data_IF_103252100217
#
_entry.id   IF_103252100217
#
_cell.length_a   1.000
_cell.length_b   1.000
_cell.length_c   1.000
_cell.angle_alpha   90.00
_cell.angle_beta   90.00
_cell.angle_gamma   90.00
#
_symmetry.space_group_name_H-M   'P 1'
#
loop_
_entity.id
_entity.type
_entity.pdbx_description
1 polymer ?
#
# COMPACT_ATOMS: atom_id res chain seq x y z
N UNK A 1 65.87 10.75 11.12
CA UNK A 1 66.50 11.33 9.86
C UNK A 1 65.40 12.42 9.05
N UNK A 2 65.39 13.43 9.59
CA UNK A 2 65.56 15.07 8.44
C UNK A 2 66.68 15.00 7.41
N UNK A 3 65.70 15.22 6.18
CA UNK A 3 66.65 17.11 5.94
C UNK A 3 65.18 17.48 4.80
N UNK A 4 64.71 18.67 4.66
CA UNK A 4 65.52 20.04 5.28
C UNK A 4 64.69 20.38 3.59
N UNK A 5 64.28 22.09 3.91
CA UNK A 5 63.86 23.09 3.25
C UNK A 5 64.73 23.25 1.80
N UNK A 6 64.47 23.77 1.10
CA UNK A 6 64.99 25.11 -0.09
C UNK A 6 63.83 25.63 -1.11
N UNK A 7 63.95 26.71 -0.17
CA UNK A 7 63.59 28.19 -1.04
C UNK A 7 64.17 28.47 -2.12
N UNK A 8 62.81 28.42 -3.47
CA UNK A 8 63.06 29.69 -4.06
C UNK A 8 62.26 31.19 -4.50
N UNK A 9 63.09 32.17 -4.55
CA UNK A 9 62.56 33.35 -4.45
C UNK A 9 62.70 33.58 -6.19
N UNK A 10 61.67 34.22 -6.98
CA UNK A 10 62.15 34.79 -8.34
C UNK A 10 61.06 35.91 -8.37
N UNK A 11 61.85 36.78 -8.43
CA UNK A 11 61.43 38.28 -9.22
C UNK A 11 59.82 38.66 -9.59
N UNK A 12 59.36 40.30 -9.68
CA UNK A 12 58.67 40.70 -9.84
C UNK A 12 59.36 40.98 -10.85
N UNK A 13 58.47 41.33 -11.79
CA UNK A 13 58.83 42.22 -13.29
C UNK A 13 57.39 42.83 -13.46
N UNK A 14 57.15 44.00 -13.32
CA UNK A 14 56.22 45.03 -13.34
C UNK A 14 56.40 45.71 -15.00
N UNK A 15 55.26 44.79 -15.96
CA UNK A 15 54.63 45.41 -16.94
C UNK A 15 53.58 46.30 -17.06
N UNK A 16 54.09 48.01 -17.56
CA UNK A 16 52.49 48.51 -17.37
C UNK A 16 52.40 48.51 -19.46
N UNK A 17 50.90 47.89 -19.21
CA UNK A 17 50.48 48.02 -20.42
C UNK A 17 49.35 49.16 -20.64
N UNK A 18 49.03 50.11 -21.27
CA UNK A 18 48.03 50.85 -21.58
C UNK A 18 46.66 50.40 -21.59
N UNK A 19 46.05 51.30 -21.24
CA UNK A 19 44.42 51.73 -21.27
C UNK A 19 44.02 51.23 -22.59
N UNK A 20 43.65 50.30 -23.34
CA UNK A 20 42.61 50.38 -23.98
C UNK A 20 41.46 50.09 -24.09
N UNK A 21 40.21 51.04 -23.93
CA UNK A 21 38.99 51.32 -24.42
C UNK A 21 38.06 50.28 -25.21
N UNK A 22 38.13 48.75 -25.04
CA UNK A 22 37.30 48.14 -25.86
C UNK A 22 35.73 47.62 -25.34
N UNK A 23 35.08 48.34 -25.79
CA UNK A 23 33.61 48.08 -25.27
C UNK A 23 32.84 47.08 -25.22
N UNK A 24 32.67 46.10 -24.68
CA UNK A 24 32.16 44.95 -24.75
C UNK A 24 30.82 44.91 -25.24
N UNK A 25 29.97 44.41 -26.44
CA UNK A 25 28.91 44.16 -26.99
C UNK A 25 28.18 43.54 -26.07
N UNK A 26 26.82 44.57 -25.41
CA UNK A 26 25.50 44.16 -24.58
C UNK A 26 25.31 43.06 -25.26
N UNK A 27 25.54 42.38 -24.13
CA UNK A 27 24.75 40.99 -24.33
C UNK A 27 23.07 41.45 -23.80
N UNK A 28 22.60 41.49 -25.29
CA UNK A 28 20.89 42.09 -24.90
C UNK A 28 20.60 40.69 -24.63
N UNK A 29 19.74 40.21 -23.75
CA UNK A 29 19.94 38.86 -23.28
C UNK A 29 18.22 39.01 -24.03
N UNK A 30 18.20 38.17 -24.83
CA UNK A 30 17.10 37.12 -25.61
C UNK A 30 15.84 37.17 -24.36
N UNK A 31 14.52 37.47 -25.20
CA UNK A 31 13.51 37.78 -24.16
C UNK A 31 13.27 36.08 -24.28
N UNK A 32 13.43 36.12 -22.84
CA UNK A 32 12.76 34.21 -22.43
C UNK A 32 11.26 33.97 -23.12
N UNK A 33 11.24 33.61 -24.47
CA UNK A 33 9.94 32.84 -25.41
C UNK A 33 9.05 32.46 -24.20
N UNK A 34 8.32 33.37 -24.35
CA UNK A 34 6.73 32.92 -23.55
C UNK A 34 6.52 31.50 -23.96
N UNK A 35 6.33 30.54 -23.26
CA UNK A 35 6.12 29.36 -23.13
C UNK A 35 4.40 29.61 -23.26
N UNK A 36 3.99 29.09 -25.00
CA UNK A 36 2.68 28.90 -25.11
C UNK A 36 1.88 28.04 -24.31
N UNK A 37 0.65 28.44 -23.63
CA UNK A 37 -0.04 27.84 -23.25
C UNK A 37 -0.43 26.50 -24.22
N UNK A 38 -0.14 25.26 -23.42
CA UNK A 38 -0.54 23.74 -23.81
C UNK A 38 -2.05 24.08 -24.69
N UNK A 39 -2.36 23.66 -26.12
CA UNK A 39 -3.52 23.30 -26.66
C UNK A 39 -4.22 22.22 -26.14
N UNK A 40 -5.97 22.40 -26.04
CA UNK A 40 -6.77 21.87 -25.44
C UNK A 40 -6.15 20.27 -25.36
N UNK A 41 -5.52 19.49 -26.50
CA UNK A 41 -5.24 18.01 -26.89
C UNK A 41 -3.98 17.99 -25.41
N UNK A 42 -3.32 18.50 -25.62
CA UNK A 42 -2.04 18.73 -24.84
C UNK A 42 -2.54 18.88 -23.48
N UNK A 43 -3.29 19.78 -22.98
CA UNK A 43 -3.89 19.86 -21.50
C UNK A 43 -4.72 18.89 -21.08
N UNK A 44 -5.65 18.14 -21.95
CA UNK A 44 -6.07 16.84 -21.25
C UNK A 44 -5.50 15.58 -21.53
N UNK A 45 -3.78 15.38 -22.43
CA UNK A 45 -2.76 14.67 -22.16
C UNK A 45 -2.28 14.82 -20.51
N UNK A 46 -1.85 16.00 -20.23
CA UNK A 46 -1.71 16.28 -18.62
C UNK A 46 -2.35 16.32 -17.83
N UNK A 47 -3.57 16.25 -17.85
CA UNK A 47 -4.58 16.24 -17.10
C UNK A 47 -4.71 14.92 -16.60
N UNK A 48 -4.47 14.13 -17.55
CA UNK A 48 -4.85 13.16 -17.78
C UNK A 48 -3.55 11.93 -16.96
N UNK A 49 -2.18 12.23 -17.23
CA UNK A 49 -1.02 11.97 -16.13
C UNK A 49 -1.22 12.29 -14.85
N UNK A 50 -1.96 14.10 -14.63
CA UNK A 50 -1.28 14.61 -13.64
C UNK A 50 -2.38 13.95 -12.29
N UNK A 51 -3.70 13.48 -12.88
CA UNK A 51 -5.03 12.78 -12.31
C UNK A 51 -4.22 11.32 -11.74
N UNK A 52 -3.98 11.03 -12.80
CA UNK A 52 -3.05 9.13 -12.63
C UNK A 52 -2.10 9.36 -11.43
N UNK A 53 -1.16 10.50 -11.54
CA UNK A 53 -0.07 10.42 -10.39
C UNK A 53 -1.16 10.91 -8.96
N UNK A 54 -2.15 11.84 -9.13
CA UNK A 54 -2.39 11.92 -8.25
C UNK A 54 -3.27 11.54 -7.12
N UNK A 55 -4.06 10.15 -7.90
CA UNK A 55 -5.33 9.63 -7.62
C UNK A 55 -5.32 9.13 -6.29
N UNK A 56 -3.81 8.09 -5.75
CA UNK A 56 -3.70 7.96 -4.98
C UNK A 56 -3.90 8.13 -3.27
N UNK A 57 -3.17 9.48 -3.70
CA UNK A 57 -3.24 10.36 -2.35
C UNK A 57 -4.13 10.85 -2.12
N UNK A 58 -5.66 11.35 -3.10
CA UNK A 58 -6.37 11.63 -2.46
C UNK A 58 -7.74 10.87 -1.99
N UNK A 59 -7.49 9.28 -3.10
CA UNK A 59 -8.29 8.02 -2.24
C UNK A 59 -7.40 8.12 -0.45
N UNK A 60 -6.56 8.31 -0.20
CA UNK A 60 -6.11 7.53 0.74
C UNK A 60 -6.53 8.73 1.46
N UNK A 61 -6.62 10.09 1.30
CA UNK A 61 -6.98 11.24 2.11
C UNK A 61 -8.72 11.04 2.42
N UNK A 62 -9.71 10.59 1.22
CA UNK A 62 -11.30 10.15 1.63
C UNK A 62 -11.39 9.43 2.27
N UNK A 63 -10.29 7.93 2.23
CA UNK A 63 -10.37 6.91 3.02
C UNK A 63 -9.87 7.08 4.60
N UNK A 64 -8.76 7.72 4.85
CA UNK A 64 -8.34 8.88 6.08
C UNK A 64 -9.90 9.41 6.76
N UNK A 65 -10.90 10.14 6.38
CA UNK A 65 -11.22 10.84 6.72
C UNK A 65 -12.67 9.94 7.07
N UNK A 66 -13.01 9.45 6.35
CA UNK A 66 -14.04 8.40 6.88
C UNK A 66 -13.46 7.68 7.85
N UNK A 67 -12.73 6.77 7.89
CA UNK A 67 -11.79 5.87 8.80
C UNK A 67 -11.99 7.18 10.56
N UNK A 68 -11.39 8.21 10.31
CA UNK A 68 -11.41 8.98 11.33
C UNK A 68 -12.37 10.01 11.94
N UNK A 69 -14.04 9.04 11.17
CA UNK A 69 -15.22 10.03 11.91
C UNK A 69 -15.26 8.59 13.06
N UNK A 70 -14.84 7.21 13.07
CA UNK A 70 -14.89 6.50 14.24
C UNK A 70 -13.46 6.48 14.96
N UNK A 71 -12.78 6.53 14.48
CA UNK A 71 -11.53 6.65 15.44
C UNK A 71 -10.13 7.65 15.00
N UNK A 72 -9.91 8.28 15.87
CA UNK A 72 -9.17 9.33 15.94
C UNK A 72 -7.87 9.14 15.27
N UNK A 73 -7.18 10.13 14.88
CA UNK A 73 -5.86 10.19 14.63
C UNK A 73 -4.83 9.42 15.43
N UNK A 74 -4.05 9.02 15.32
CA UNK A 74 -2.85 8.52 16.39
C UNK A 74 -3.34 7.71 17.56
N UNK A 75 -4.38 6.54 17.16
CA UNK A 75 -5.17 6.11 17.62
C UNK A 75 -5.46 4.59 17.71
N UNK A 76 -5.41 3.62 17.54
CA UNK A 76 -5.90 2.09 17.29
C UNK A 76 -6.84 1.71 16.99
N UNK A 77 -7.61 1.11 15.90
CA UNK A 77 -8.76 0.83 15.78
C UNK A 77 -8.08 -1.10 15.57
N UNK A 78 -9.25 -2.14 16.44
CA UNK A 78 -8.36 -3.03 16.44
C UNK A 78 -9.97 -3.45 15.65
N UNK A 79 -9.66 -4.94 14.61
CA UNK A 79 -10.55 -5.83 14.37
C UNK A 79 -10.40 -6.99 15.65
N UNK A 80 -11.62 -7.38 16.30
CA UNK A 80 -11.39 -8.57 17.36
C UNK A 80 -11.82 -10.35 16.84
N UNK A 81 -11.99 -9.65 15.48
CA UNK A 81 -12.87 -10.92 14.81
C UNK A 81 -11.88 -11.10 13.44
N UNK A 82 -12.35 -12.40 12.56
CA UNK A 82 -12.02 -12.53 10.99
C UNK A 82 -13.63 -12.12 11.05
N UNK A 83 -13.64 -11.37 9.70
CA UNK A 83 -14.58 -11.61 9.05
C UNK A 83 -15.47 -12.63 8.49
N UNK A 84 -16.64 -12.72 8.31
CA UNK A 84 -17.59 -13.85 7.97
C UNK A 84 -18.04 -13.76 6.56
N UNK A 85 -19.00 -14.30 6.17
CA UNK A 85 -19.56 -14.44 5.18
C UNK A 85 -20.38 -13.14 4.77
N UNK A 86 -21.11 -12.70 6.04
CA UNK A 86 -21.88 -11.55 5.70
C UNK A 86 -21.06 -10.60 5.80
N UNK A 87 -19.92 -10.21 5.44
CA UNK A 87 -19.10 -9.36 5.75
C UNK A 87 -18.71 -8.72 4.20
N UNK A 88 -19.13 -8.21 3.93
CA UNK A 88 -19.10 -7.12 2.47
C UNK A 88 -18.34 -5.77 1.82
N UNK A 89 -18.09 -5.39 3.08
CA UNK A 89 -17.18 -4.41 3.32
C UNK A 89 -16.42 -3.99 2.22
N UNK A 90 -15.35 -5.00 2.26
CA UNK A 90 -13.80 -4.98 1.33
C UNK A 90 -14.21 -6.58 0.44
N UNK A 91 -13.69 -6.46 -0.82
CA UNK A 91 -12.99 -7.92 -1.61
C UNK A 91 -12.42 -9.04 -0.86
N UNK A 92 -11.89 -10.13 -0.97
CA UNK A 92 -10.86 -10.90 -0.72
C UNK A 92 -10.71 -11.05 0.60
N UNK A 93 -11.73 -10.85 2.09
CA UNK A 93 -11.59 -10.81 3.18
C UNK A 93 -9.94 -11.72 3.98
N UNK A 94 -9.86 -11.29 5.15
CA UNK A 94 -8.54 -12.21 5.28
C UNK A 94 -9.33 -12.89 6.75
N UNK A 95 -9.05 -13.95 6.73
CA UNK A 95 -9.08 -15.06 7.97
C UNK A 95 -8.01 -15.66 8.40
N UNK A 96 -6.67 -14.35 8.49
CA UNK A 96 -5.45 -15.27 9.01
C UNK A 96 -4.54 -14.45 10.24
N UNK A 97 -5.15 -13.20 10.39
CA UNK A 97 -4.49 -11.91 11.16
C UNK A 97 -5.76 -11.24 11.70
N UNK A 98 -5.71 -10.48 12.82
CA UNK A 98 -6.55 -9.49 13.67
C UNK A 98 -5.55 -8.11 13.13
N UNK A 99 -6.38 -7.50 12.57
CA UNK A 99 -5.98 -6.14 11.75
C UNK A 99 -5.99 -4.90 13.28
N UNK A 100 -4.91 -4.46 13.37
CA UNK A 100 -5.11 -2.92 14.30
C UNK A 100 -4.47 -2.18 13.29
N UNK A 101 -5.45 -1.19 12.87
CA UNK A 101 -5.31 0.37 11.83
C UNK A 101 -5.11 1.60 12.82
N UNK A 102 -4.11 2.15 12.52
CA UNK A 102 -4.40 3.68 12.67
C UNK A 102 -3.62 4.63 11.60
N UNK A 103 -4.69 5.91 11.69
CA UNK A 103 -4.00 7.24 11.04
C UNK A 103 -3.27 8.29 11.46
N UNK A 104 -2.08 8.32 11.40
CA UNK A 104 -1.28 9.10 12.04
C UNK A 104 -0.75 10.54 11.01
N UNK A 105 -1.20 11.57 12.09
CA UNK A 105 -0.75 13.12 11.57
C UNK A 105 0.61 13.39 12.47
N UNK A 106 1.29 13.67 11.57
CA UNK A 106 3.08 13.25 11.92
C UNK A 106 3.40 15.09 11.43
N UNK A 107 2.26 15.93 11.26
CA UNK A 107 2.40 17.41 11.07
C UNK A 107 3.03 18.11 12.60
N UNK A 108 2.49 17.59 13.12
CA UNK A 108 2.85 18.90 14.36
C UNK A 108 4.08 17.90 15.31
N UNK A 109 4.12 17.02 15.53
CA UNK A 109 4.65 16.21 16.08
C UNK A 109 4.93 14.29 15.82
N UNK A 110 6.21 13.97 16.39
CA UNK A 110 6.68 12.72 16.13
C UNK A 110 4.92 11.68 17.10
N UNK A 111 4.93 10.29 16.35
CA UNK A 111 4.51 9.59 17.24
C UNK A 111 5.40 8.29 17.54
N UNK A 112 5.12 7.83 18.70
CA UNK A 112 6.34 6.91 19.31
C UNK A 112 4.60 5.56 19.63
N UNK A 113 4.91 4.30 18.08
CA UNK A 113 4.74 3.33 18.09
C UNK A 113 5.79 2.12 19.32
N UNK A 114 4.65 2.08 20.37
CA UNK A 114 5.16 0.76 20.84
C UNK A 114 4.68 -0.79 20.68
N UNK A 115 4.98 -1.57 20.69
CA UNK A 115 4.91 -3.11 20.58
C UNK A 115 5.24 -3.78 21.33
N UNK A 116 4.30 -5.11 22.00
CA UNK A 116 4.80 -5.82 23.19
C UNK A 116 5.35 -6.85 22.48
N UNK A 117 6.55 -7.46 23.56
CA UNK A 117 6.79 -8.89 23.28
C UNK A 117 5.43 -10.08 22.57
N UNK A 118 5.90 -10.29 21.26
CA UNK A 118 4.86 -11.06 20.87
C UNK A 118 5.18 -12.83 20.97
N UNK A 119 6.33 -13.12 21.85
CA UNK A 119 6.50 -14.52 21.64
C UNK A 119 6.46 -15.13 20.12
N UNK A 120 7.44 -14.71 19.83
CA UNK A 120 7.70 -15.33 18.16
C UNK A 120 6.35 -15.27 17.31
N UNK A 121 5.62 -15.12 17.85
CA UNK A 121 4.32 -14.59 17.09
C UNK A 121 4.02 -13.53 16.02
N UNK A 122 4.09 -14.29 14.56
CA UNK A 122 4.31 -13.39 13.56
C UNK A 122 3.35 -12.00 13.29
N UNK A 123 3.89 -10.56 13.60
CA UNK A 123 2.95 -9.96 13.10
C UNK A 123 3.93 -8.57 11.88
N UNK A 124 3.25 -8.01 11.75
CA UNK A 124 3.80 -6.37 11.03
C UNK A 124 2.72 -5.41 10.92
N UNK A 125 3.77 -4.11 10.86
CA UNK A 125 2.73 -2.94 11.66
C UNK A 125 3.47 -1.99 10.21
N UNK A 126 2.90 -2.28 8.71
CA UNK A 126 3.20 -1.30 7.57
C UNK A 126 2.68 -0.01 8.12
N UNK A 127 3.84 0.81 7.58
CA UNK A 127 3.31 2.17 7.72
C UNK A 127 3.90 2.77 6.11
N UNK A 128 2.21 2.87 5.39
CA UNK A 128 2.27 3.51 4.56
C UNK A 128 2.30 5.07 4.64
N UNK A 129 2.81 5.43 3.05
CA UNK A 129 2.89 7.27 3.01
C UNK A 129 1.24 7.49 2.23
N UNK A 130 1.45 8.95 2.23
CA UNK A 130 0.18 9.39 1.65
C UNK A 130 -0.14 9.33 0.14
N UNK A 131 1.29 8.75 -0.67
CA UNK A 131 1.70 8.50 -1.78
C UNK A 131 1.30 6.86 -2.05
N UNK A 132 0.91 6.09 -1.31
CA UNK A 132 0.48 4.63 -0.99
C UNK A 132 2.00 3.77 -0.86
N UNK A 133 3.59 4.34 -0.58
CA UNK A 133 4.28 3.31 -0.55
C UNK A 133 4.31 3.14 0.94
N UNK A 134 4.71 1.49 0.90
CA UNK A 134 4.93 1.34 2.37
C UNK A 134 6.69 1.74 2.40
N UNK A 135 7.01 2.73 3.58
CA UNK A 135 8.39 3.10 3.59
C UNK A 135 8.98 2.08 4.64
N UNK A 136 8.08 1.65 5.77
CA UNK A 136 8.88 0.52 6.88
C UNK A 136 7.68 0.18 7.26
N UNK A 137 8.18 -1.17 7.59
CA UNK A 137 7.36 -2.72 8.57
C UNK A 137 7.92 -3.17 9.64
N UNK A 138 7.66 -2.50 10.30
CA UNK A 138 8.26 -2.80 11.74
C UNK A 138 7.36 -4.01 12.05
N UNK A 139 8.02 -5.16 12.25
CA UNK A 139 7.07 -6.67 12.59
C UNK A 139 8.20 -7.96 12.28
N UNK A 140 7.95 -8.87 12.55
CA UNK A 140 8.72 -10.31 12.97
C UNK A 140 9.74 -9.86 11.77
N UNK A 141 9.64 -9.67 10.94
CA UNK A 141 10.71 -10.31 9.54
C UNK A 141 12.15 -9.01 9.67
N UNK A 142 11.73 -7.93 10.23
CA UNK A 142 12.26 -6.54 10.07
C UNK A 142 13.08 -6.11 11.14
N UNK A 143 11.93 -6.41 12.55
CA UNK A 143 12.41 -5.65 14.15
C UNK A 143 12.23 -7.08 15.17
N UNK A 144 11.79 -8.13 14.69
CA UNK A 144 11.58 -9.45 15.16
C UNK A 144 10.58 -9.23 16.27
N UNK A 145 10.97 -9.62 17.37
CA UNK A 145 8.96 -10.19 18.11
C UNK A 145 9.26 -9.63 19.79
N UNK A 146 10.17 -9.01 19.77
CA UNK A 146 10.38 -8.23 21.36
C UNK A 146 9.89 -6.95 21.35
N UNK A 147 9.46 -6.66 22.86
CA UNK A 147 8.86 -5.42 22.99
C UNK A 147 10.02 -4.80 21.92
N UNK A 148 9.42 -3.48 21.66
CA UNK A 148 10.15 -2.64 20.91
C UNK A 148 9.10 -0.70 20.83
N UNK A 149 10.24 0.03 20.87
CA UNK A 149 9.59 1.60 20.92
C UNK A 149 10.40 2.06 19.50
N UNK A 150 9.15 2.62 18.80
CA UNK A 150 9.84 3.21 17.40
C UNK A 150 9.47 4.22 17.26
N UNK A 151 9.82 5.57 17.15
CA UNK A 151 9.83 6.91 16.98
C UNK A 151 9.66 7.31 15.63
N UNK A 152 8.14 7.62 14.83
CA UNK A 152 8.11 7.75 13.60
C UNK A 152 7.54 9.36 13.57
N UNK A 153 8.74 10.00 12.88
CA UNK A 153 9.27 11.32 12.93
C UNK A 153 8.64 11.84 11.49
N UNK A 154 7.76 13.06 11.31
CA UNK A 154 7.33 13.19 9.91
C UNK A 154 8.73 14.03 8.70
N UNK A 155 8.24 14.53 7.54
CA UNK A 155 9.41 14.77 6.84
C UNK A 155 10.11 15.87 7.03
N UNK A 156 9.62 16.73 7.79
CA UNK A 156 10.03 18.04 8.43
C UNK A 156 10.69 18.01 9.67
N UNK A 157 10.46 17.21 10.16
CA UNK A 157 10.62 17.31 11.85
C UNK A 157 12.06 17.07 11.96
N UNK A 158 12.87 18.19 13.03
CA UNK A 158 14.27 18.38 13.08
C UNK A 158 14.20 18.04 14.85
N UNK A 159 13.93 17.92 15.76
CA UNK A 159 13.98 17.48 17.10
C UNK A 159 14.81 16.80 17.23
N UNK A 160 15.02 16.58 18.70
CA UNK A 160 15.78 15.30 19.46
C UNK A 160 14.89 14.17 20.01
N UNK A 161 15.60 13.51 19.84
CA UNK A 161 14.97 11.89 19.97
C UNK A 161 15.41 11.16 21.30
N UNK A 162 13.94 10.51 22.26
CA UNK A 162 14.83 9.82 23.05
C UNK A 162 15.43 9.12 23.13
N UNK A 163 16.40 9.09 24.22
CA UNK A 163 17.65 7.95 24.12
C UNK A 163 17.11 6.85 23.79
N UNK A 164 18.15 6.30 23.32
CA UNK A 164 18.19 4.67 22.66
C UNK A 164 16.61 4.14 21.85
N UNK A 165 15.65 5.22 21.26
CA UNK A 165 15.08 4.86 20.51
C UNK A 165 15.38 5.04 18.84
N UNK A 166 14.88 3.69 17.97
CA UNK A 166 14.95 3.88 16.55
C UNK A 166 13.63 4.87 16.20
N UNK A 167 14.74 5.59 15.40
CA UNK A 167 13.83 6.59 14.37
C UNK A 167 13.38 6.02 13.16
N UNK A 168 11.84 6.34 12.45
CA UNK A 168 11.63 5.79 11.45
C UNK A 168 10.69 7.20 11.07
N UNK A 169 11.59 7.89 9.95
CA UNK A 169 11.33 8.71 8.92
C UNK A 169 10.30 8.79 8.14
N UNK A 170 9.23 9.58 7.79
CA UNK A 170 8.36 9.06 7.00
C UNK A 170 8.26 10.45 5.79
N UNK A 171 8.19 10.15 4.62
CA UNK A 171 8.28 11.21 3.42
C UNK A 171 7.53 11.96 3.73
N UNK A 172 6.09 11.68 4.42
CA UNK A 172 5.08 12.47 4.30
C UNK A 172 4.73 12.64 5.65
N UNK A 173 3.38 13.48 6.18
CA UNK A 173 3.05 14.12 7.17
C UNK A 173 1.57 13.10 7.38
N UNK A 174 0.97 12.45 6.52
CA UNK A 174 -0.60 11.61 6.51
C UNK A 174 0.50 10.38 6.40
N UNK A 175 0.07 9.32 7.38
CA UNK A 175 0.44 7.94 7.62
C UNK A 175 -0.44 6.77 7.86
N UNK A 176 -0.50 6.19 7.16
CA UNK A 176 -1.38 4.76 7.41
C UNK A 176 -0.97 3.90 7.85
N UNK A 177 -0.96 3.27 9.53
CA UNK A 177 -0.49 1.96 9.85
C UNK A 177 -1.56 1.14 9.49
N UNK A 178 -1.11 -0.11 9.01
CA UNK A 178 -1.84 -1.27 8.85
C UNK A 178 -1.30 -2.51 9.33
N UNK A 179 -1.39 -2.66 10.54
CA UNK A 179 -0.79 -3.77 11.64
C UNK A 179 -1.89 -4.79 11.20
N UNK A 180 -1.12 -5.84 11.36
CA UNK A 180 -1.89 -7.15 11.09
C UNK A 180 -1.14 -8.38 12.18
N UNK A 181 -1.65 -9.03 12.71
CA UNK A 181 -1.09 -9.98 14.37
C UNK A 181 -1.86 -11.52 13.90
N UNK A 182 -0.86 -12.18 13.63
CA UNK A 182 -0.83 -13.69 13.24
C UNK A 182 -2.16 -13.98 14.52
N UNK A 183 -3.39 -15.17 13.66
CA UNK A 183 -4.58 -15.85 14.64
C UNK A 183 -4.48 -16.82 14.46
N UNK A 184 -4.80 -18.20 14.74
CA UNK A 184 -4.50 -19.32 14.60
C UNK A 184 -6.24 -19.48 14.66
N UNK A 185 -7.00 -19.57 14.23
CA UNK A 185 -8.45 -19.65 14.47
C UNK A 185 -9.03 -18.39 15.45
N UNK A 186 -10.68 -18.68 15.71
CA UNK A 186 -11.26 -18.18 16.90
C UNK A 186 -10.95 -18.43 18.28
N UNK A 187 -10.41 -19.66 18.19
CA UNK A 187 -9.53 -20.19 19.97
C UNK A 187 -8.40 -19.42 20.32
N UNK A 188 -8.04 -18.78 19.54
CA UNK A 188 -6.60 -18.13 19.91
C UNK A 188 -7.18 -16.51 20.16
N UNK A 189 -8.38 -16.30 19.56
CA UNK A 189 -8.43 -14.78 18.96
C UNK A 189 -8.15 -14.02 21.20
N UNK A 190 -8.47 -14.61 22.23
CA UNK A 190 -8.15 -14.06 23.19
C UNK A 190 -6.44 -13.83 23.45
N UNK A 191 -5.63 -14.52 23.09
CA UNK A 191 -4.20 -14.13 23.03
C UNK A 191 -3.69 -13.10 21.62
N UNK A 192 -4.45 -13.19 20.65
CA UNK A 192 -4.20 -11.57 20.47
C UNK A 192 -4.92 -10.68 20.49
N UNK A 193 -5.80 -10.44 21.48
CA UNK A 193 -5.95 -9.13 21.90
C UNK A 193 -5.49 -9.23 22.92
N UNK A 194 -5.12 -9.53 23.51
CA UNK A 194 -3.99 -9.15 24.62
C UNK A 194 -2.74 -8.67 24.31
N UNK A 195 -2.62 -8.79 22.92
CA UNK A 195 -1.38 -7.83 21.76
C UNK A 195 -1.87 -6.79 21.71
N UNK A 196 -2.86 -6.82 20.86
CA UNK A 196 -3.70 -5.76 20.24
C UNK A 196 -3.63 -4.50 21.69
N UNK A 197 -3.92 -4.78 22.59
CA UNK A 197 -4.44 -4.36 24.25
C UNK A 197 -3.32 -3.70 24.31
N UNK A 198 -2.05 -3.82 24.12
CA UNK A 198 -0.61 -2.98 24.29
C UNK A 198 -0.15 -2.36 23.55
N UNK A 199 -0.80 -2.78 22.11
CA UNK A 199 -0.39 -1.32 21.08
C UNK A 199 -0.34 -0.31 21.58
N UNK A 200 0.09 0.42 21.38
CA UNK A 200 0.30 1.84 21.83
C UNK A 200 0.74 2.81 20.68
N UNK A 201 0.69 3.87 20.15
CA UNK A 201 0.82 5.10 19.83
C UNK A 201 0.50 6.71 20.53
N UNK A 202 1.63 6.98 20.96
CA UNK A 202 2.38 7.90 22.10
C UNK A 202 2.63 9.15 21.50
N UNK A 203 1.85 10.17 21.30
CA UNK A 203 2.79 11.41 21.02
C UNK A 203 4.30 11.60 21.79
N UNK A 204 5.13 12.45 20.71
CA UNK A 204 6.40 12.31 21.79
C UNK A 204 6.31 13.47 22.96
N UNK A 205 5.74 14.41 22.74
CA UNK A 205 5.44 15.19 23.84
C UNK A 205 4.72 14.75 25.10
N UNK A 206 4.01 13.29 24.73
CA UNK A 206 3.00 12.96 26.10
C UNK A 206 4.29 11.91 26.35
N UNK A 207 5.18 11.47 25.80
CA UNK A 207 6.45 10.23 26.41
C UNK A 207 7.36 10.41 27.97
N UNK A 208 7.26 9.16 28.41
CA UNK A 208 7.77 9.64 30.17
C UNK A 208 6.73 10.23 30.59
N UNK A 209 6.09 11.39 30.46
CA UNK A 209 5.19 11.90 31.24
C UNK A 209 3.66 11.64 31.14
N UNK A 210 3.11 11.19 31.96
CA UNK A 210 1.60 11.05 32.49
C UNK A 210 0.70 10.52 32.01
N UNK A 211 -0.57 10.37 31.98
CA UNK A 211 -1.76 9.76 31.20
C UNK A 211 -2.50 10.89 30.23
N UNK A 212 -1.71 10.70 28.78
CA UNK A 212 -2.26 11.09 28.09
C UNK A 212 -3.89 11.38 28.19
N UNK A 213 -4.58 12.71 27.96
CA UNK A 213 -5.94 12.72 27.51
C UNK A 213 -6.36 12.71 26.53
N UNK A 214 -7.21 11.98 25.90
CA UNK A 214 -7.53 11.63 24.58
C UNK A 214 -8.05 13.01 23.92
N UNK A 215 -7.56 13.93 23.25
CA UNK A 215 -7.88 14.90 22.63
C UNK A 215 -9.17 14.62 22.05
N UNK A 216 -10.65 15.31 22.34
CA UNK A 216 -11.83 15.39 22.05
C UNK A 216 -11.82 16.02 20.17
N UNK A 217 -12.34 15.22 19.83
CA UNK A 217 -12.46 15.46 18.41
C UNK A 217 -13.40 16.23 18.22
N UNK A 218 -13.59 17.52 17.97
CA UNK A 218 -14.87 18.06 17.82
C UNK A 218 -15.26 17.37 16.63
N UNK A 219 -16.88 17.06 16.45
CA UNK A 219 -17.57 16.92 15.25
C UNK A 219 -17.14 17.69 14.09
N UNK A 220 -16.13 17.40 13.36
CA UNK A 220 -16.29 17.79 11.82
C UNK A 220 -17.75 18.28 11.43
N UNK A 221 -18.47 19.44 11.26
CA UNK A 221 -19.32 19.48 10.56
C UNK A 221 -19.18 19.42 9.07
N UNK A 222 -19.23 18.11 8.47
CA UNK A 222 -18.47 18.25 7.26
C UNK A 222 -20.24 17.01 6.63
N UNK A 223 -20.73 17.34 5.26
CA UNK A 223 -21.57 16.69 4.54
C UNK A 223 -20.16 15.21 4.32
N UNK A 224 -19.89 15.02 5.00
CA UNK A 224 -18.75 13.14 4.46
C UNK A 224 -20.29 12.79 4.32
N UNK A 225 -20.22 12.46 2.74
CA UNK A 225 -20.91 11.23 2.33
C UNK A 225 -20.44 9.59 3.25
N UNK A 226 -21.49 8.76 4.12
CA UNK A 226 -20.74 7.78 4.53
C UNK A 226 -21.14 6.87 4.21
N UNK A 227 -22.18 6.68 2.75
CA UNK A 227 -22.88 5.68 2.08
C UNK A 227 -21.77 5.59 0.94
N UNK A 228 -21.50 6.08 0.05
CA UNK A 228 -20.53 5.45 -0.63
C UNK A 228 -18.98 5.39 -0.16
N UNK A 229 -18.62 4.36 -0.84
CA UNK A 229 -16.92 3.79 -0.58
C UNK A 229 -16.00 4.99 -0.69
N UNK A 230 -14.85 4.91 -0.46
CA UNK A 230 -13.69 5.87 -0.88
C UNK A 230 -13.52 6.40 -2.47
N UNK A 231 -13.86 5.03 -3.37
CA UNK A 231 -13.19 4.93 -4.27
C UNK A 231 -14.61 5.60 -5.28
N UNK A 232 -15.39 5.17 -5.03
CA UNK A 232 -17.05 5.82 -5.57
C UNK A 232 -17.34 7.25 -5.15
N UNK A 233 -17.20 8.00 -3.91
CA UNK A 233 -16.70 9.27 -3.68
C UNK A 233 -15.51 9.88 -4.62
N UNK A 234 -14.44 9.51 -4.90
CA UNK A 234 -13.25 10.10 -5.82
C UNK A 234 -14.17 9.76 -6.88
N UNK A 235 -14.77 8.83 -7.70
CA UNK A 235 -15.15 8.52 -8.80
C UNK A 235 -15.97 9.54 -9.45
N UNK A 236 -16.85 10.24 -8.17
CA UNK A 236 -17.80 11.23 -8.71
C UNK A 236 -17.17 12.76 -8.32
N UNK A 237 -16.06 12.73 -8.01
CA UNK A 237 -15.29 14.36 -8.24
C UNK A 237 -15.22 14.53 -9.53
N UNK A 238 -15.64 15.89 -9.89
CA UNK A 238 -15.09 16.55 -11.23
C UNK A 238 -13.83 17.07 -11.07
N UNK A 239 -13.08 17.34 -11.83
CA UNK A 239 -11.71 17.95 -11.96
C UNK A 239 -11.15 18.55 -10.54
N UNK A 240 -12.24 19.49 -11.12
CA UNK A 240 -11.95 21.48 -10.31
C UNK A 240 -11.95 20.76 -8.61
N UNK A 241 -12.69 19.89 -8.42
CA UNK A 241 -12.88 19.32 -7.19
C UNK A 241 -11.88 18.35 -6.53
N UNK A 242 -11.47 17.39 -7.59
CA UNK A 242 -10.35 16.41 -7.13
C UNK A 242 -9.12 17.17 -7.18
N UNK A 243 -8.71 18.18 -8.58
CA UNK A 243 -7.36 19.05 -8.34
C UNK A 243 -7.34 19.84 -6.84
N UNK A 244 -8.32 20.76 -6.58
CA UNK A 244 -8.21 21.23 -5.32
C UNK A 244 -7.82 20.71 -4.42
N UNK A 245 -8.30 19.48 -4.00
CA UNK A 245 -8.37 18.68 -3.10
C UNK A 245 -6.66 18.14 -2.72
N UNK A 246 -6.03 17.76 -4.02
CA UNK A 246 -5.11 16.76 -4.17
C UNK A 246 -4.03 18.26 -4.29
N UNK A 247 -4.51 19.46 -4.29
CA UNK A 247 -3.27 20.39 -4.34
C UNK A 247 -2.94 20.99 -2.86
N UNK A 248 -3.84 20.88 -1.91
CA UNK A 248 -4.56 20.88 -0.69
C UNK A 248 -3.73 20.31 0.29
N UNK A 249 -3.50 18.54 -0.58
CA UNK A 249 -2.73 18.10 0.41
C UNK A 249 -0.91 17.51 0.10
N UNK A 250 -0.86 18.50 -1.02
CA UNK A 250 0.51 18.74 -1.00
C UNK A 250 2.01 19.37 -0.17
N UNK A 251 1.52 20.35 0.82
CA UNK A 251 2.04 20.68 1.73
C UNK A 251 2.74 19.86 2.69
N UNK A 252 1.87 18.82 2.61
CA UNK A 252 1.97 17.95 4.00
C UNK A 252 2.59 16.97 3.34
N UNK A 253 2.37 16.48 2.49
CA UNK A 253 2.69 15.19 1.39
C UNK A 253 3.41 15.68 0.31
N UNK A 254 4.84 16.10 0.43
CA UNK A 254 5.74 16.62 -0.49
C UNK A 254 5.84 15.45 -1.63
N UNK A 255 5.77 15.22 -3.08
CA UNK A 255 5.95 14.00 -3.87
C UNK A 255 7.89 13.88 -3.75
N UNK A 256 8.05 12.57 -3.95
CA UNK A 256 9.34 12.12 -3.70
C UNK A 256 10.38 12.90 -5.04
N UNK A 257 11.74 13.29 -4.47
CA UNK A 257 12.49 13.21 -5.82
C UNK A 257 12.90 12.69 -7.18
N UNK A 258 12.34 11.74 -7.44
CA UNK A 258 12.30 11.30 -8.32
C UNK A 258 11.12 11.43 -9.23
N UNK A 259 9.62 12.36 -8.51
CA UNK A 259 8.92 13.13 -9.15
C UNK A 259 8.71 13.82 -9.41
N UNK A 260 10.19 14.44 -9.95
CA UNK A 260 10.61 16.37 -10.41
C UNK A 260 9.94 16.25 -11.68
N UNK A 261 9.80 15.58 -12.22
CA UNK A 261 9.35 15.76 -14.19
C UNK A 261 8.21 15.78 -14.12
N UNK A 262 7.22 15.33 -12.72
CA UNK A 262 5.45 15.21 -12.71
C UNK A 262 5.50 16.64 -12.11
N UNK A 263 6.00 17.17 -11.47
CA UNK A 263 5.88 17.98 -10.49
C UNK A 263 6.56 19.37 -11.42
N UNK A 264 6.89 19.31 -11.93
CA UNK A 264 7.03 20.13 -13.73
C UNK A 264 5.40 20.30 -14.34
N UNK A 265 5.52 19.09 -14.04
CA UNK A 265 3.50 18.95 -15.35
C UNK A 265 2.34 19.34 -14.49
N UNK A 266 2.44 19.10 -12.76
CA UNK A 266 1.87 19.95 -11.76
C UNK A 266 1.71 21.57 -12.24
N UNK A 267 2.90 22.11 -12.83
CA UNK A 267 3.05 23.73 -12.49
C UNK A 267 2.93 23.79 -14.19
N UNK A 268 2.80 23.46 -15.08
CA UNK A 268 2.60 23.36 -16.26
C UNK A 268 1.05 23.60 -16.60
N UNK A 269 0.20 22.42 -15.68
CA UNK A 269 -1.44 22.71 -15.48
C UNK A 269 -1.99 23.34 -14.34
N UNK A 270 -1.12 24.16 -13.97
CA UNK A 270 -1.81 25.07 -13.37
C UNK A 270 -1.80 24.94 -11.79
N UNK A 271 -1.34 24.13 -11.30
CA UNK A 271 -1.22 23.54 -10.23
C UNK A 271 -0.67 23.79 -9.19
N UNK A 272 -1.01 25.25 -8.16
CA UNK A 272 -0.40 25.25 -7.15
C UNK A 272 -0.20 24.48 -5.93
N UNK A 273 1.13 24.27 -5.17
CA UNK A 273 0.84 23.56 -3.78
C UNK A 273 0.72 25.13 -2.54
N UNK A 274 -0.94 23.92 -1.98
CA UNK A 274 -2.01 24.37 -1.23
C UNK A 274 -3.08 25.70 -1.44
N UNK A 275 -2.86 25.62 -3.09
CA UNK A 275 -3.94 26.55 -3.72
C UNK A 275 -4.96 26.47 -4.13
N UNK A 276 -6.35 26.11 -3.85
CA UNK A 276 -6.85 25.70 -4.55
C UNK A 276 -7.57 25.87 -6.52
N UNK A 277 -7.34 24.41 -6.60
CA UNK A 277 -7.32 24.32 -8.81
C UNK A 277 -8.44 25.59 -8.96
N UNK A 278 -8.25 25.91 -9.98
CA UNK A 278 -9.98 27.00 -10.39
C UNK A 278 -10.19 26.30 -12.08
N UNK A 279 -10.60 26.14 -12.36
CA UNK A 279 -11.09 25.82 -13.98
C UNK A 279 -11.84 27.08 -14.19
N UNK A 280 -12.80 27.93 -13.32
CA UNK A 280 -13.44 28.99 -14.40
C UNK A 280 -12.37 30.13 -14.33
N UNK A 281 -11.09 29.87 -14.50
CA UNK A 281 -10.19 31.08 -14.77
C UNK A 281 -9.62 30.61 -16.54
N UNK A 282 -10.07 29.45 -17.00
CA UNK A 282 -9.69 29.18 -17.75
C UNK A 282 -10.73 29.40 -19.06
N UNK A 283 -10.08 29.60 -20.29
CA UNK A 283 -10.80 29.36 -21.35
C UNK A 283 -11.81 28.03 -21.16
N UNK A 284 -13.31 28.23 -21.36
CA UNK A 284 -14.09 26.89 -21.67
C UNK A 284 -13.24 26.05 -22.09
N UNK A 285 -12.73 25.70 -23.64
CA UNK A 285 -12.67 24.98 -23.80
C UNK A 285 -11.34 24.10 -22.99
N UNK A 286 -10.38 24.76 -22.47
CA UNK A 286 -9.06 24.28 -22.21
C UNK A 286 -9.76 24.16 -20.75
N UNK A 287 -10.89 24.37 -19.89
CA UNK A 287 -11.17 23.51 -18.55
C UNK A 287 -12.21 22.21 -19.13
N UNK A 288 -12.64 22.39 -19.68
CA UNK A 288 -13.29 21.08 -20.97
C UNK A 288 -12.45 19.88 -20.92
N UNK A 289 -11.64 20.41 -21.21
CA UNK A 289 -9.98 19.37 -21.81
C UNK A 289 -9.27 18.87 -20.55
N UNK A 290 -9.17 19.73 -19.36
CA UNK A 290 -8.91 19.60 -18.47
C UNK A 290 -10.18 18.00 -17.77
N UNK A 291 -10.88 18.80 -17.55
CA UNK A 291 -12.50 17.38 -17.32
C UNK A 291 -12.03 16.16 -18.10
N UNK A 292 -12.30 16.50 -19.31
CA UNK A 292 -11.78 15.22 -20.28
C UNK A 292 -10.92 14.71 -20.33
N UNK A 293 -9.85 14.92 -19.63
CA UNK A 293 -8.72 14.32 -18.94
C UNK A 293 -8.88 13.52 -17.92
N UNK A 294 -9.10 13.98 -16.64
CA UNK A 294 -9.40 13.62 -15.23
C UNK A 294 -10.31 12.11 -15.59
N UNK A 295 -11.54 12.17 -16.47
CA UNK A 295 -12.16 11.34 -16.79
C UNK A 295 -11.83 10.21 -17.58
N UNK A 296 -11.20 10.34 -18.17
CA UNK A 296 -9.86 9.14 -19.63
C UNK A 296 -9.15 8.36 -18.59
N UNK A 297 -8.34 9.17 -17.57
CA UNK A 297 -7.29 8.75 -16.79
C UNK A 297 -8.14 7.63 -15.48
N UNK A 298 -9.43 8.03 -15.15
CA UNK A 298 -10.29 7.15 -14.03
C UNK A 298 -10.36 6.07 -14.77
N UNK A 299 -10.95 6.34 -16.59
CA UNK A 299 -11.46 4.98 -16.79
C UNK A 299 -10.67 4.15 -17.18
N UNK A 300 -9.51 4.51 -17.67
CA UNK A 300 -8.14 4.03 -17.82
C UNK A 300 -7.33 2.94 -16.50
N UNK A 301 -7.64 3.74 -14.89
CA UNK A 301 -7.46 3.18 -14.31
C UNK A 301 -8.33 2.10 -13.75
N UNK A 302 -9.42 2.06 -13.58
CA UNK A 302 -10.94 0.89 -13.59
C UNK A 302 -10.69 0.31 -15.21
N UNK A 303 -9.90 0.33 -15.93
CA UNK A 303 -9.73 -0.61 -17.30
C UNK A 303 -8.80 -1.55 -16.94
N UNK A 304 -7.32 -0.86 -16.06
CA UNK A 304 -6.29 -1.67 -16.38
C UNK A 304 -6.54 -2.39 -14.53
N UNK A 305 -7.42 -2.11 -13.56
CA UNK A 305 -7.88 -2.88 -13.21
C UNK A 305 -8.51 -4.50 -13.34
N UNK A 306 -9.40 -4.33 -14.20
CA UNK A 306 -10.02 -5.39 -14.88
C UNK A 306 -9.36 -6.36 -15.52
N UNK A 307 -8.39 -5.46 -16.17
CA UNK A 307 -7.57 -6.35 -17.33
C UNK A 307 -6.58 -7.45 -16.77
N UNK A 308 -6.35 -7.03 -15.32
CA UNK A 308 -5.77 -7.70 -14.30
C UNK A 308 -3.70 -8.01 -15.10
N UNK A 309 -3.28 -9.19 -14.44
CA UNK A 309 -2.53 -9.49 -14.87
C UNK A 309 -2.38 -11.07 -15.56
N UNK A 310 -1.58 -11.32 -16.71
CA UNK A 310 -1.49 -12.06 -17.94
C UNK A 310 -1.42 -13.58 -16.97
N UNK A 311 -1.90 -14.56 -17.06
CA UNK A 311 -1.85 -15.62 -16.26
C UNK A 311 -0.48 -15.95 -16.58
N UNK A 312 0.06 -16.65 -15.40
CA UNK A 312 1.33 -17.41 -15.12
C UNK A 312 1.84 -18.79 -16.28
N UNK A 313 0.78 -19.34 -17.52
CA UNK A 313 0.58 -20.22 -17.79
C UNK A 313 0.02 -21.80 -16.93
N UNK A 314 0.12 -21.75 -15.84
CA UNK A 314 -0.89 -22.47 -14.80
C UNK A 314 -2.37 -21.89 -14.33
N UNK A 315 -2.62 -20.82 -14.63
CA UNK A 315 -3.92 -20.12 -13.98
C UNK A 315 -3.66 -19.37 -13.04
N UNK A 316 -2.38 -19.55 -12.03
CA UNK A 316 -2.33 -18.35 -11.07
C UNK A 316 -1.40 -17.02 -11.37
N UNK A 317 -2.02 -16.11 -11.18
CA UNK A 317 -1.35 -14.83 -11.10
C UNK A 317 -0.86 -14.05 -9.38
N UNK A 318 0.07 -13.75 -9.62
CA UNK A 318 0.84 -13.14 -8.95
C UNK A 318 1.25 -11.67 -8.92
N UNK A 319 0.96 -11.06 -8.09
CA UNK A 319 1.98 -10.11 -8.10
C UNK A 319 3.07 -9.89 -7.12
N UNK A 320 4.58 -9.04 -7.50
CA UNK A 320 5.79 -9.10 -6.65
C UNK A 320 6.09 -7.55 -6.79
N UNK A 321 5.37 -7.03 -7.35
CA UNK A 321 5.74 -5.27 -7.21
C UNK A 321 4.91 -4.45 -6.59
N UNK A 322 4.25 -5.26 -5.52
CA UNK A 322 3.26 -3.73 -4.80
C UNK A 322 3.80 -3.33 -3.51
N UNK A 323 3.40 -2.09 -2.81
CA UNK A 323 3.58 -1.87 -1.81
C UNK A 323 4.84 -0.31 -2.13
N UNK A 324 5.30 -0.79 -2.84
CA UNK A 324 6.09 0.56 -3.34
C UNK A 324 6.43 0.70 -5.08
N UNK A 325 6.43 1.79 -5.44
CA UNK A 325 5.75 1.70 -7.02
C UNK A 325 6.49 2.82 -7.96
N UNK A 326 7.67 3.67 -7.20
CA UNK A 326 8.23 4.34 -7.65
C UNK A 326 8.00 5.18 -8.68
N UNK A 327 8.32 5.58 -9.93
CA UNK A 327 7.55 6.21 -10.70
C UNK A 327 6.44 6.05 -11.70
N UNK A 328 6.09 4.24 -11.41
CA UNK A 328 5.13 3.25 -11.57
C UNK A 328 3.98 4.25 -11.58
N UNK A 329 3.61 5.45 -11.88
CA UNK A 329 2.20 5.78 -11.40
C UNK A 329 0.80 5.34 -12.10
N UNK A 330 1.02 4.54 -12.92
CA UNK A 330 -0.24 3.81 -13.39
C UNK A 330 -0.08 2.84 -12.54
N UNK A 331 0.49 1.60 -12.49
CA UNK A 331 0.26 0.51 -11.38
C UNK A 331 0.03 0.84 -9.96
N UNK A 332 0.62 1.70 -9.62
CA UNK A 332 0.24 2.48 -8.02
C UNK A 332 -1.26 2.89 -8.18
N UNK A 333 -1.90 3.64 -9.27
CA UNK A 333 -3.40 4.39 -9.02
C UNK A 333 -4.28 2.99 -8.94
N UNK A 334 -3.89 2.02 -9.84
CA UNK A 334 -4.53 0.71 -10.44
C UNK A 334 -4.21 -0.42 -9.70
N UNK A 335 -3.66 -0.36 -8.19
CA UNK A 335 -3.51 -0.95 -6.66
C UNK A 335 -3.68 0.03 -6.00
N UNK A 336 -3.69 1.45 -6.26
CA UNK A 336 -4.98 1.72 -4.93
C UNK A 336 -6.26 1.65 -5.12
N UNK A 337 -7.11 1.77 -6.70
CA UNK A 337 -8.50 1.44 -6.75
C UNK A 337 -8.73 0.10 -6.61
N UNK A 338 -8.05 -1.24 -6.95
CA UNK A 338 -8.11 -2.47 -6.48
C UNK A 338 -7.69 -2.83 -5.20
N UNK A 339 -7.23 -2.51 -4.21
CA UNK A 339 -6.46 -3.09 -3.01
C UNK A 339 -5.71 -2.17 -2.37
N UNK A 340 -5.92 -0.91 -1.95
CA UNK A 340 -5.37 0.47 -0.80
C UNK A 340 -4.78 -0.54 0.10
N UNK A 341 -3.78 -0.23 0.44
CA UNK A 341 -3.40 -0.51 1.82
C UNK A 341 -2.39 -2.55 1.36
N UNK A 342 -1.93 -2.18 0.35
CA UNK A 342 -0.98 -3.23 0.02
C UNK A 342 0.56 -3.42 0.49
N UNK A 343 0.67 -4.85 0.84
CA UNK A 343 1.42 -5.29 1.85
C UNK A 343 2.97 -5.02 0.96
N UNK A 344 4.43 -4.76 1.56
CA UNK A 344 5.66 -5.30 0.94
C UNK A 344 5.77 -6.68 0.81
N UNK A 345 6.34 -7.36 -0.80
CA UNK A 345 6.05 -8.74 -1.33
C UNK A 345 7.27 -9.53 0.11
N UNK A 346 8.10 -9.07 0.30
CA UNK A 346 8.53 -9.85 1.47
C UNK A 346 7.81 -10.17 2.63
N UNK A 347 7.11 -9.26 3.00
CA UNK A 347 5.70 -9.52 4.27
C UNK A 347 4.53 -10.53 3.99
N UNK A 348 4.47 -10.16 2.42
CA UNK A 348 3.02 -11.22 2.02
C UNK A 348 3.27 -11.13 1.07
N UNK A 349 2.59 -12.22 0.09
CA UNK A 349 2.40 -12.30 -1.27
C UNK A 349 1.40 -12.86 -1.40
N UNK A 350 0.86 -12.66 -2.72
CA UNK A 350 -0.65 -13.25 -3.06
C UNK A 350 -0.51 -13.97 -4.08
N UNK A 351 -1.10 -15.19 -4.68
CA UNK A 351 -1.17 -15.86 -5.60
C UNK A 351 -2.95 -16.02 -5.60
N UNK A 352 -3.31 -15.71 -6.40
CA UNK A 352 -5.26 -15.69 -7.25
C UNK A 352 -5.02 -16.42 -8.43
N UNK A 353 -5.81 -17.81 -8.18
CA UNK A 353 -6.42 -18.45 -9.34
C UNK A 353 -7.72 -18.35 -9.65
N UNK A 354 -8.98 -18.52 -10.80
CA UNK A 354 -9.92 -18.32 -11.31
C UNK A 354 -10.19 -19.65 -12.80
N UNK A 355 -9.26 -20.14 -12.15
CA UNK A 355 -9.12 -21.49 -13.79
C UNK A 355 -8.44 -22.88 -13.78
N UNK A 356 -8.83 -23.92 -13.37
CA UNK A 356 -7.98 -25.18 -13.20
C UNK A 356 -6.93 -25.38 -14.23
N UNK A 357 -6.32 -26.47 -14.15
CA UNK A 357 -4.94 -26.78 -15.25
C UNK A 357 -5.08 -26.84 -16.60
N UNK A 358 -6.82 -26.93 -17.25
CA UNK A 358 -6.81 -26.69 -18.62
C UNK A 358 -7.65 -25.48 -19.05
N UNK A 359 -6.79 -24.13 -17.78
CA UNK A 359 -7.38 -22.92 -18.60
C UNK A 359 -9.47 -22.64 -18.37
N UNK A 360 -9.92 -23.88 -17.66
CA UNK A 360 -11.32 -23.48 -17.43
C UNK A 360 -11.83 -22.88 -16.40
N UNK A 361 -12.86 -21.92 -15.99
CA UNK A 361 -13.58 -21.35 -14.69
C UNK A 361 -13.53 -22.52 -13.91
N UNK A 362 -13.34 -22.43 -12.38
CA UNK A 362 -13.68 -22.87 -11.33
C UNK A 362 -14.68 -22.97 -11.03
N UNK A 363 -15.45 -24.09 -10.63
CA UNK A 363 -16.80 -24.10 -10.39
C UNK A 363 -17.17 -25.10 -9.42
N UNK A 364 -17.69 -24.69 -8.46
CA UNK A 364 -18.14 -25.50 -7.50
C UNK A 364 -18.88 -26.34 -7.34
N UNK A 365 -19.52 -27.00 -8.28
CA UNK A 365 -20.03 -28.08 -8.75
C UNK A 365 -19.06 -29.20 -9.04
N UNK A 366 -17.92 -29.26 -9.71
CA UNK A 366 -16.54 -30.34 -9.86
C UNK A 366 -16.14 -30.04 -8.12
N UNK A 367 -15.11 -31.20 -8.01
CA UNK A 367 -13.84 -31.73 -7.75
C UNK A 367 -12.79 -31.18 -7.89
N UNK A 368 -11.76 -30.46 -6.95
CA UNK A 368 -10.54 -30.04 -7.51
C UNK A 368 -9.87 -30.44 -6.44
N UNK A 369 -8.39 -31.18 -6.59
CA UNK A 369 -7.32 -31.05 -5.81
C UNK A 369 -6.38 -30.02 -6.47
N UNK A 370 -6.07 -29.58 -5.31
CA UNK A 370 -4.33 -28.73 -5.12
C UNK A 370 -3.36 -29.71 -4.29
N UNK A 371 -2.54 -30.21 -4.98
CA UNK A 371 -1.42 -31.02 -4.99
C UNK A 371 0.08 -30.40 -4.78
N UNK A 372 0.93 -30.17 -3.73
CA UNK A 372 2.31 -30.14 -3.61
C UNK A 372 2.50 -31.06 -3.13
N UNK A 373 3.73 -30.95 -3.92
CA UNK A 373 4.94 -32.11 -3.75
C UNK A 373 5.94 -31.83 -2.70
N UNK A 374 6.58 -33.13 -2.10
CA UNK A 374 6.80 -32.87 -0.97
C UNK A 374 8.04 -31.42 -0.48
N UNK A 375 8.80 -31.28 -2.04
CA UNK A 375 9.47 -30.71 -1.71
C UNK A 375 8.95 -29.16 -2.54
N UNK A 376 8.06 -28.95 -2.91
CA UNK A 376 7.20 -27.65 -3.26
C UNK A 376 6.32 -27.28 -2.56
N UNK A 377 5.85 -27.40 -1.21
CA UNK A 377 4.94 -27.04 -0.10
C UNK A 377 5.07 -25.29 -0.36
N UNK A 378 4.16 -24.13 0.10
CA UNK A 378 4.69 -23.07 -0.18
C UNK A 378 5.61 -22.08 0.92
N UNK A 379 6.76 -22.28 0.15
CA UNK A 379 7.94 -21.49 1.01
C UNK A 379 7.40 -20.41 1.88
N UNK A 380 7.10 -20.13 2.57
CA UNK A 380 6.99 -19.50 3.83
C UNK A 380 7.42 -19.24 5.21
N UNK A 381 8.72 -18.23 5.51
CA UNK A 381 8.77 -18.55 6.98
C UNK A 381 8.11 -18.13 8.25
N UNK A 382 7.32 -17.59 7.59
CA UNK A 382 6.06 -17.39 9.06
C UNK A 382 4.79 -18.60 8.87
N UNK A 383 3.72 -18.41 7.87
CA UNK A 383 3.10 -19.39 7.29
C UNK A 383 2.41 -18.99 6.09
N UNK A 384 1.62 -19.83 5.55
CA UNK A 384 0.80 -19.48 4.12
C UNK A 384 -0.76 -20.42 4.51
N UNK A 385 -1.49 -19.64 3.93
CA UNK A 385 -3.28 -20.12 3.23
C UNK A 385 -3.67 -20.03 2.69
N UNK A 386 -4.29 -21.23 2.13
CA UNK A 386 -5.23 -21.11 0.78
C UNK A 386 -6.89 -21.06 1.34
N UNK A 387 -7.19 -19.51 0.46
CA UNK A 387 -8.59 -19.06 0.98
C UNK A 387 -9.77 -19.36 -0.20
N UNK A 388 -10.91 -19.74 0.03
CA UNK A 388 -11.68 -19.88 -1.08
C UNK A 388 -12.95 -18.32 -0.71
N UNK A 389 -13.00 -18.09 -2.34
CA UNK A 389 -14.46 -16.69 -1.96
C UNK A 389 -15.10 -17.17 -3.88
N UNK A 390 -16.80 -16.82 -3.46
CA UNK A 390 -16.95 -16.57 -4.69
C UNK A 390 -16.60 -15.59 -5.65
N UNK A 391 -17.63 -15.88 -7.04
CA UNK A 391 -17.16 -14.62 -7.75
C UNK A 391 -17.49 -13.50 -7.37
N UNK A 392 -17.65 -12.63 -6.43
CA UNK A 392 -17.47 -11.24 -5.82
C UNK A 392 -16.66 -11.03 -5.13
N UNK A 393 -15.56 -12.23 -4.67
CA UNK A 393 -14.46 -12.15 -3.80
C UNK A 393 -15.08 -11.84 -2.00
N UNK A 394 -16.03 -12.47 -1.87
CA UNK A 394 -16.90 -12.87 -0.64
C UNK A 394 -16.29 -14.26 -0.24
N UNK A 395 -16.59 -14.28 1.51
CA UNK A 395 -16.46 -15.48 1.42
C UNK A 395 -17.59 -16.35 1.20
N UNK A 396 -17.88 -17.77 1.75
CA UNK A 396 -18.95 -18.70 0.95
C UNK A 396 -19.24 -19.01 2.44
N UNK A 397 -20.97 -18.86 2.98
CA UNK A 397 -21.66 -19.57 3.91
C UNK A 397 -21.35 -21.10 3.72
N UNK A 398 -20.81 -21.82 4.76
CA UNK A 398 -20.53 -23.51 4.73
C UNK A 398 -20.78 -23.53 6.90
N UNK A 399 -21.22 -25.19 6.15
CA UNK A 399 -21.48 -25.60 8.03
C UNK A 399 -20.39 -25.86 8.86
N UNK A 400 -19.33 -25.74 8.15
CA UNK A 400 -17.90 -26.24 9.68
C UNK A 400 -17.74 -24.82 9.44
N UNK A 401 -17.89 -23.18 8.95
CA UNK A 401 -17.20 -22.09 8.79
C UNK A 401 -15.68 -21.96 8.69
N UNK A 402 -15.29 -23.00 7.87
CA UNK A 402 -13.81 -22.64 7.25
C UNK A 402 -13.53 -22.07 5.88
N UNK A 403 -13.38 -20.95 6.16
CA UNK A 403 -12.76 -19.79 4.90
C UNK A 403 -11.84 -20.30 4.07
N UNK A 404 -10.85 -20.67 4.77
CA UNK A 404 -9.16 -21.27 4.56
C UNK A 404 -8.42 -22.27 5.06
N UNK A 405 -7.51 -23.01 4.67
CA UNK A 405 -6.54 -24.13 5.44
C UNK A 405 -5.44 -23.75 5.09
N UNK A 406 -4.32 -23.90 5.68
CA UNK A 406 -3.29 -23.74 5.70
C UNK A 406 -1.84 -23.93 6.69
N UNK A 407 -0.94 -24.08 6.40
CA UNK A 407 0.59 -24.80 7.58
C UNK A 407 -0.26 -24.67 8.75
N UNK A 408 -0.93 -23.51 9.63
CA UNK A 408 -1.45 -23.77 10.92
C UNK A 408 -2.61 -24.81 11.21
N UNK A 409 -2.99 -25.19 10.04
CA UNK A 409 -3.82 -26.71 10.28
C UNK A 409 -3.93 -27.71 10.36
N UNK A 410 -4.25 -28.92 11.19
CA UNK A 410 -3.46 -30.12 11.39
C UNK A 410 -3.65 -30.97 9.98
N UNK A 411 -3.00 -30.82 9.15
CA UNK A 411 -2.85 -30.93 7.93
C UNK A 411 -3.03 -32.65 7.61
N UNK A 412 -3.13 -33.23 6.72
CA UNK A 412 -2.63 -34.84 6.81
C UNK A 412 -1.92 -35.13 5.33
N UNK A 413 -0.60 -35.05 5.67
CA UNK A 413 -0.06 -35.09 4.92
C UNK A 413 0.05 -36.89 3.84
N UNK A 414 0.88 -37.19 2.33
CA UNK A 414 0.33 -38.57 2.29
C UNK A 414 1.56 -39.07 2.40
N UNK A 415 1.67 -39.90 2.50
CA UNK A 415 2.87 -41.05 2.58
C UNK A 415 4.47 -40.69 2.18
N UNK A 416 4.23 -40.14 1.45
CA UNK A 416 5.71 -39.46 0.49
C UNK A 416 5.85 -38.14 0.81
N UNK A 417 4.94 -37.53 1.76
CA UNK A 417 5.28 -36.30 2.42
C UNK A 417 4.96 -35.37 1.34
N UNK A 418 3.93 -35.49 0.13
CA UNK A 418 3.47 -34.60 -0.53
C UNK A 418 1.93 -34.15 0.04
N UNK A 419 1.19 -33.12 -0.09
CA UNK A 419 0.11 -32.82 0.27
C UNK A 419 -1.19 -32.32 -0.64
N UNK A 420 -1.92 -32.93 -0.34
CA UNK A 420 -3.50 -32.56 -1.15
C UNK A 420 -4.80 -31.42 -0.64
N UNK A 421 -5.03 -30.76 -1.04
CA UNK A 421 -5.83 -29.65 -0.60
C UNK A 421 -7.51 -30.39 -1.58
N UNK A 422 -8.08 -30.29 -1.05
CA UNK A 422 -9.52 -31.22 -1.30
C UNK A 422 -10.67 -30.13 -1.91
N UNK A 423 -11.06 -28.80 -2.90
CA UNK A 423 -11.84 -28.39 -2.91
C UNK A 423 -12.76 -28.87 -3.73
N UNK A 424 -14.26 -29.08 -2.87
CA UNK A 424 -15.39 -29.29 -3.26
C UNK A 424 -16.44 -28.91 -2.36
N UNK A 425 -17.44 -29.31 -2.65
CA UNK A 425 -18.87 -28.72 -2.03
C UNK A 425 -19.23 -29.68 -0.83
N UNK A 426 -19.20 -30.54 -1.48
CA UNK A 426 -19.03 -31.89 -0.62
C UNK A 426 -18.38 -32.13 0.09
N UNK A 427 -18.36 -32.83 1.52
CA UNK A 427 -17.38 -33.51 2.62
C UNK A 427 -16.63 -34.25 1.80
N UNK A 428 -15.26 -34.66 1.64
CA UNK A 428 -15.00 -35.69 1.39
C UNK A 428 -14.97 -37.04 2.76
N UNK A 429 -14.80 -38.03 2.20
CA UNK A 429 -14.48 -38.88 2.83
C UNK A 429 -13.58 -39.42 4.16
N UNK A 430 -13.42 -40.18 4.76
CA UNK A 430 -12.35 -40.36 5.72
C UNK A 430 -11.54 -39.50 6.24
N UNK A 431 -9.93 -39.60 6.33
CA UNK A 431 -8.84 -38.62 6.38
C UNK A 431 -8.67 -37.26 5.45
N UNK A 432 -9.19 -37.37 4.12
CA UNK A 432 -9.13 -35.76 3.51
C UNK A 432 -9.74 -35.11 4.04
N UNK A 433 -11.03 -35.33 4.62
CA UNK A 433 -11.63 -34.47 5.68
C UNK A 433 -10.94 -33.43 6.28
N UNK A 434 -9.74 -33.52 6.40
CA UNK A 434 -8.84 -32.87 7.78
C UNK A 434 -8.21 -32.05 6.46
N UNK A 435 -7.90 -32.07 4.99
CA UNK A 435 -7.53 -31.31 4.01
C UNK A 435 -8.42 -29.93 2.96
N UNK A 436 -9.90 -30.49 3.92
CA UNK A 436 -11.04 -29.86 3.38
C UNK A 436 -11.43 -28.69 2.85
N UNK A 437 -11.29 -28.19 1.94
CA UNK A 437 -12.00 -26.29 1.73
C UNK A 437 -13.28 -26.82 1.29
N UNK A 438 -14.51 -26.36 2.10
CA UNK A 438 -15.74 -26.51 0.92
C UNK A 438 -16.07 -25.00 0.32
N UNK A 439 -16.22 -25.72 -1.29
CA UNK A 439 -16.40 -24.86 -2.64
C UNK A 439 -18.29 -24.44 -2.18
N UNK A 440 -18.27 -23.12 -3.28
CA UNK A 440 -19.74 -22.71 -3.18
C UNK A 440 -20.43 -23.78 -4.03
N UNK A 441 -21.82 -23.94 -4.40
CA UNK A 441 -22.26 -24.65 -5.53
C UNK A 441 -22.06 -23.42 -6.85
N UNK A 442 -21.46 -22.08 -6.58
CA UNK A 442 -21.17 -21.73 -7.96
C UNK A 442 -20.02 -21.48 -8.14
N UNK A 443 -19.71 -19.88 -8.74
CA UNK A 443 -18.38 -20.04 -9.63
C UNK A 443 -17.72 -19.50 -8.25
N UNK A 444 -15.92 -19.77 -8.15
CA UNK A 444 -14.95 -19.92 -6.92
C UNK A 444 -13.74 -19.78 -7.60
N UNK A 445 -12.98 -18.93 -6.68
CA UNK A 445 -12.04 -18.14 -6.78
C UNK A 445 -11.22 -18.45 -5.47
N UNK A 446 -9.62 -18.91 -5.96
CA UNK A 446 -8.90 -18.94 -4.14
C UNK A 446 -7.33 -18.20 -4.60
N UNK A 447 -6.98 -17.88 -3.10
CA UNK A 447 -6.00 -17.15 -3.15
C UNK A 447 -5.58 -17.65 -2.18
N UNK A 448 -3.91 -18.32 -2.60
CA UNK A 448 -3.07 -18.53 -1.50
C UNK A 448 -2.51 -17.29 -1.28
N UNK A 449 -1.97 -17.25 -0.06
CA UNK A 449 -1.26 -16.24 0.92
C UNK A 449 0.16 -16.78 1.26
N UNK A 450 1.53 -16.28 1.35
CA UNK A 450 2.49 -16.83 2.13
C UNK A 450 2.70 -15.82 2.83
N UNK A 451 3.04 -15.55 4.31
CA UNK A 451 3.57 -14.91 4.90
C UNK A 451 4.68 -14.80 5.09
N UNK A 452 5.72 -13.57 4.70
CA UNK A 452 7.00 -13.79 5.18
C UNK A 452 8.15 -14.79 4.16
N UNK A 453 7.25 -14.79 2.97
CA UNK A 453 7.66 -15.65 2.01
C UNK A 453 9.26 -15.94 1.74
N UNK A 454 10.13 -16.88 1.26
CA UNK A 454 11.50 -17.04 1.19
C UNK A 454 11.27 -16.59 -0.42
N UNK A 455 12.36 -16.30 -0.76
CA UNK A 455 13.53 -15.74 -1.65
C UNK A 455 12.79 -16.67 -3.22
N UNK A 456 12.53 -17.54 -3.30
CA UNK A 456 12.32 -18.32 -4.29
C UNK A 456 10.79 -18.06 -4.53
N UNK A 457 9.94 -17.22 -3.70
CA UNK A 457 8.65 -16.96 -4.16
C UNK A 457 8.34 -15.47 -4.72
N UNK A 458 9.74 -14.79 -4.11
CA UNK A 458 9.82 -13.08 -4.66
C UNK A 458 10.41 -13.32 -5.79
N UNK A 459 11.27 -13.96 -6.19
CA UNK A 459 12.14 -14.15 -7.57
C UNK A 459 10.92 -14.87 -8.68
N UNK A 460 9.81 -15.52 -7.92
CA UNK A 460 9.30 -16.17 -9.23
C UNK A 460 9.72 -17.48 -9.33
N UNK A 461 10.71 -18.23 -8.97
CA UNK A 461 11.28 -19.51 -9.30
C UNK A 461 10.47 -20.56 -8.50
N UNK A 462 9.56 -19.98 -8.04
CA UNK A 462 8.73 -20.89 -7.19
C UNK A 462 7.09 -20.58 -7.59
N UNK A 463 6.08 -21.42 -7.74
CA UNK A 463 4.74 -20.84 -7.97
C UNK A 463 3.74 -22.02 -7.94
N UNK A 464 2.79 -21.76 -7.24
CA UNK A 464 1.39 -22.88 -6.80
C UNK A 464 1.36 -23.89 -8.26
N UNK A 465 1.17 -24.98 -7.98
CA UNK A 465 1.15 -25.99 -9.20
C UNK A 465 -0.37 -25.71 -9.60
N UNK A 466 -0.34 -26.15 -10.53
CA UNK A 466 -2.00 -25.94 -11.28
C UNK A 466 -3.29 -26.98 -10.40
N UNK A 467 -4.62 -26.49 -10.44
CA UNK A 467 -5.44 -27.04 -9.81
C UNK A 467 -6.10 -27.52 -10.67
N UNK A 468 -6.07 -29.00 -9.88
CA UNK A 468 -6.45 -29.79 -10.97
C UNK A 468 -8.10 -30.72 -10.77
N UNK A 469 -8.99 -30.57 -11.81
CA UNK A 469 -10.41 -31.70 -12.07
C UNK A 469 -10.09 -32.80 -11.51
N UNK A 470 -10.84 -33.23 -10.76
CA UNK A 470 -10.86 -34.64 -10.42
C UNK A 470 -12.33 -35.63 -10.37
N UNK A 471 -12.51 -36.64 -10.55
CA UNK A 471 -13.55 -37.12 -10.97
C UNK A 471 -15.01 -37.18 -9.29
#
# INVERSE_FOLDING_TARGET
MKPSFRQLASTVTLAVMLSGCVSAPDHVASPAVAEQPPSDQAMKALSAEVFTFAYPMVLMDVTRELMTLRTPVNTFSHKRTFPDASFTDVVSPNADTLYSSAWLDLSREPVILSVPDTQGRYYLMPLMDAWTNVFASPGKRTTGTRRGNFVITGPDWRGTLPKGMQEIRSPTSMVWLIGRTQANGKQDFPAVHRLQDQYRLTPLSAWGGGRRVPEKVAPRPTAIDTESSPVEQVAAMDAQAFFTRFAALLPANPPAPADAAMVDKLHRMGITVGVPFKTTVMEPSTARAVQEGATAALAAIVQGARKGNADAGNGWVMHRDLGTYGTSYGRRAVTAWVGLGANLPEDAIYASTRTDANGKPLQGGARYVLHFDKDQLPPARAFWSLTLYNDRQAFIPNPIQRYAVGSRDRLRYNRDGSLDIYIQHERPAGAKAANWLPAPPDGLNMMLRAYWPEQVLLDGTWMPPAVMQVD
#
